data_IF_234080892184
#
_entry.id   IF_234080892184
#
_cell.length_a   1.000
_cell.length_b   1.000
_cell.length_c   1.000
_cell.angle_alpha   90.00
_cell.angle_beta   90.00
_cell.angle_gamma   90.00
#
_symmetry.space_group_name_H-M   'P 1'
#
loop_
_entity.id
_entity.type
_entity.pdbx_description
1 polymer ?
#
# COMPACT_ATOMS: atom_id res chain seq x y z
N UNK A 1 19.72 -11.02 -31.92
CA UNK A 1 19.34 -10.84 -33.17
C UNK A 1 20.06 -9.98 -34.03
N UNK A 2 21.40 -10.53 -35.25
CA UNK A 2 22.36 -9.94 -35.71
C UNK A 2 21.75 -8.32 -36.61
N UNK A 3 22.27 -7.73 -36.12
CA UNK A 3 21.91 -5.89 -36.35
C UNK A 3 22.64 -5.46 -37.34
N UNK A 4 22.41 -6.09 -39.23
CA UNK A 4 22.79 -5.84 -40.20
C UNK A 4 23.33 -4.19 -40.43
N UNK A 5 24.39 -3.80 -39.71
CA UNK A 5 25.09 -3.05 -39.49
C UNK A 5 25.59 -2.43 -40.86
N UNK A 6 24.82 -1.22 -41.84
CA UNK A 6 25.26 -0.75 -43.19
C UNK A 6 26.33 -0.57 -42.92
N UNK A 7 27.53 -0.71 -44.00
CA UNK A 7 28.60 -0.23 -43.87
C UNK A 7 29.47 1.04 -43.61
N UNK A 8 28.34 2.32 -43.79
CA UNK A 8 28.82 3.26 -43.05
C UNK A 8 29.48 4.14 -44.41
N UNK A 9 29.85 5.56 -44.04
CA UNK A 9 30.68 5.86 -44.52
C UNK A 9 31.76 6.36 -43.63
N UNK A 10 33.01 6.66 -44.69
CA UNK A 10 34.23 7.22 -43.57
C UNK A 10 34.30 8.26 -44.05
N UNK A 11 34.08 9.50 -42.88
CA UNK A 11 34.38 10.83 -43.00
C UNK A 11 35.17 11.31 -41.78
N UNK A 12 36.26 12.54 -42.52
CA UNK A 12 36.48 13.27 -41.75
C UNK A 12 35.83 13.95 -40.55
N UNK A 13 36.41 14.94 -39.57
CA UNK A 13 35.95 15.57 -37.97
C UNK A 13 34.45 16.10 -38.73
N UNK A 14 34.91 17.57 -39.52
CA UNK A 14 34.20 18.36 -40.09
C UNK A 14 32.93 17.69 -40.93
N UNK A 15 32.88 17.05 -42.08
CA UNK A 15 32.31 15.85 -42.60
C UNK A 15 30.88 15.53 -41.79
N UNK A 16 31.64 14.49 -40.59
CA UNK A 16 31.21 14.17 -39.91
C UNK A 16 30.36 14.62 -38.91
N UNK A 17 30.35 15.84 -38.47
CA UNK A 17 29.76 17.12 -37.91
C UNK A 17 28.57 17.77 -38.66
N UNK A 18 28.73 18.05 -40.02
CA UNK A 18 27.84 18.61 -40.54
C UNK A 18 26.87 17.71 -41.04
N UNK A 19 27.29 16.47 -41.41
CA UNK A 19 26.41 15.22 -41.79
C UNK A 19 25.43 14.85 -40.11
N UNK A 20 25.85 14.72 -39.50
CA UNK A 20 24.98 14.79 -38.13
C UNK A 20 24.38 15.97 -37.69
N UNK A 21 24.49 17.20 -38.63
CA UNK A 21 23.94 18.75 -38.07
C UNK A 21 24.60 18.75 -36.95
N UNK A 22 25.65 18.49 -36.30
CA UNK A 22 25.63 19.06 -34.71
C UNK A 22 27.31 20.23 -35.15
N UNK A 23 27.60 20.69 -34.02
CA UNK A 23 28.69 21.30 -34.01
C UNK A 23 30.13 20.14 -33.23
N UNK A 24 30.95 21.04 -34.38
CA UNK A 24 32.31 20.01 -33.83
C UNK A 24 32.82 19.67 -32.29
N UNK A 25 33.01 20.67 -31.81
CA UNK A 25 32.57 20.76 -29.98
C UNK A 25 32.01 19.35 -29.43
N UNK A 26 30.50 19.51 -30.14
CA UNK A 26 29.92 18.41 -29.88
C UNK A 26 30.44 16.86 -30.10
N UNK A 27 30.91 16.89 -31.42
CA UNK A 27 31.62 16.05 -31.77
C UNK A 27 32.80 15.19 -30.99
N UNK A 28 33.24 16.24 -30.27
CA UNK A 28 34.53 16.28 -29.65
C UNK A 28 34.35 15.70 -28.01
N UNK A 29 33.14 16.00 -27.17
CA UNK A 29 32.48 15.13 -26.44
C UNK A 29 31.82 13.98 -26.57
N UNK A 30 31.61 14.01 -27.40
CA UNK A 30 30.93 12.13 -27.60
C UNK A 30 32.18 11.48 -27.47
N UNK A 31 33.51 11.95 -28.64
CA UNK A 31 34.33 11.18 -28.14
C UNK A 31 35.03 11.07 -26.88
N UNK A 32 34.99 12.11 -26.16
CA UNK A 32 35.64 11.41 -24.46
C UNK A 32 34.27 10.76 -23.64
N UNK A 33 33.66 10.95 -23.79
CA UNK A 33 32.37 9.90 -24.00
C UNK A 33 32.35 8.69 -24.41
N UNK A 34 33.27 8.10 -25.15
CA UNK A 34 33.53 7.14 -25.55
C UNK A 34 32.80 6.78 -27.00
N UNK A 35 32.88 7.81 -28.27
CA UNK A 35 32.35 7.66 -29.25
C UNK A 35 33.09 6.80 -30.20
N UNK A 36 32.95 6.05 -30.67
CA UNK A 36 34.21 5.24 -31.79
C UNK A 36 34.66 6.31 -32.63
N UNK A 37 36.19 5.99 -32.94
CA UNK A 37 36.71 6.86 -34.09
C UNK A 37 37.84 5.52 -34.73
N UNK A 38 37.71 5.40 -35.94
CA UNK A 38 38.24 4.81 -37.15
C UNK A 38 39.70 4.84 -36.63
N UNK A 39 39.95 6.22 -36.91
CA UNK A 39 41.39 6.83 -37.03
C UNK A 39 41.79 7.90 -36.28
N UNK A 40 42.55 7.99 -35.01
CA UNK A 40 42.94 9.04 -34.65
C UNK A 40 44.42 9.52 -35.52
N UNK A 41 43.59 10.95 -35.82
CA UNK A 41 44.74 11.54 -37.14
C UNK A 41 46.11 11.90 -36.16
N UNK A 42 47.10 11.57 -36.79
CA UNK A 42 48.38 12.13 -36.24
C UNK A 42 49.23 13.36 -37.95
N UNK A 43 50.73 13.57 -37.32
CA UNK A 43 51.59 14.41 -38.29
C UNK A 43 50.88 14.43 -39.79
N UNK A 44 50.06 14.90 -40.33
CA UNK A 44 49.45 14.86 -41.55
C UNK A 44 48.35 14.16 -42.13
N UNK A 45 47.67 13.64 -41.01
CA UNK A 45 46.36 12.87 -41.04
C UNK A 45 45.21 12.92 -40.06
N UNK A 46 43.78 13.37 -41.14
CA UNK A 46 42.97 13.94 -40.58
C UNK A 46 42.01 12.60 -39.46
N UNK A 47 41.47 12.74 -38.60
CA UNK A 47 40.63 11.90 -37.74
C UNK A 47 39.86 11.58 -38.79
N UNK A 48 39.16 10.03 -38.77
CA UNK A 48 38.25 9.26 -39.43
C UNK A 48 37.10 8.61 -38.46
N UNK A 49 36.08 8.60 -38.96
CA UNK A 49 35.11 8.10 -38.33
C UNK A 49 33.97 7.55 -39.47
N UNK A 50 33.91 6.75 -39.01
CA UNK A 50 32.28 5.72 -39.32
C UNK A 50 30.89 5.84 -39.01
N UNK A 51 30.33 6.79 -40.04
CA UNK A 51 29.05 6.66 -39.52
C UNK A 51 28.18 5.77 -39.15
N UNK A 52 27.79 4.49 -39.27
CA UNK A 52 27.29 3.39 -38.85
C UNK A 52 27.72 3.52 -37.27
N UNK A 53 28.90 3.44 -37.19
CA UNK A 53 29.34 3.22 -36.23
C UNK A 53 29.41 4.56 -34.59
N UNK A 54 29.39 5.48 -35.38
CA UNK A 54 29.15 6.88 -34.71
C UNK A 54 27.41 6.66 -34.43
N UNK A 55 26.66 6.66 -35.18
CA UNK A 55 25.26 6.37 -34.76
C UNK A 55 24.69 5.41 -34.14
N UNK A 56 25.42 4.13 -34.36
CA UNK A 56 25.34 2.89 -33.07
C UNK A 56 25.51 3.12 -31.77
N UNK A 57 26.47 3.67 -31.55
CA UNK A 57 27.36 4.42 -30.00
C UNK A 57 26.21 5.34 -29.76
N UNK A 58 25.56 6.25 -30.51
CA UNK A 58 24.22 7.22 -30.16
C UNK A 58 23.35 7.17 -29.62
N UNK A 59 22.99 5.82 -30.48
CA UNK A 59 21.70 5.39 -30.26
C UNK A 59 21.79 4.39 -28.95
N UNK A 60 22.93 3.60 -28.01
CA UNK A 60 23.02 3.28 -27.29
C UNK A 60 23.30 4.22 -25.67
N UNK A 61 23.95 5.22 -26.19
CA UNK A 61 24.26 6.25 -25.14
C UNK A 61 22.81 7.39 -24.89
N UNK A 62 21.92 7.40 -26.05
CA UNK A 62 20.52 7.71 -25.45
C UNK A 62 20.01 6.62 -24.96
N UNK A 63 19.87 5.87 -24.92
CA UNK A 63 19.35 4.68 -24.41
C UNK A 63 19.89 4.42 -23.04
N UNK A 64 21.31 4.55 -22.50
CA UNK A 64 21.87 4.79 -21.72
C UNK A 64 21.40 5.96 -20.44
N UNK A 65 21.34 7.32 -21.10
CA UNK A 65 21.14 8.41 -20.58
C UNK A 65 19.39 8.39 -20.41
N UNK A 66 18.32 7.61 -20.91
CA UNK A 66 17.25 7.16 -20.98
C UNK A 66 16.97 6.38 -19.56
N UNK A 67 17.60 5.58 -19.52
CA UNK A 67 17.23 4.21 -18.45
C UNK A 67 17.97 5.05 -17.42
N UNK A 68 19.30 5.74 -17.16
CA UNK A 68 19.56 6.42 -16.21
C UNK A 68 18.41 7.67 -15.45
N UNK A 69 17.53 7.96 -16.57
CA UNK A 69 16.03 8.44 -16.01
C UNK A 69 14.81 7.48 -15.50
N UNK A 70 15.35 6.61 -14.92
CA UNK A 70 14.42 5.36 -14.14
C UNK A 70 13.55 6.35 -12.96
N UNK A 71 14.22 7.61 -13.17
CA UNK A 71 13.05 8.34 -11.77
C UNK A 71 11.44 8.19 -11.73
N UNK A 72 10.87 7.37 -12.63
CA UNK A 72 10.02 6.78 -12.80
C UNK A 72 10.05 6.14 -11.21
N UNK A 73 10.74 5.45 -10.60
CA UNK A 73 11.06 4.76 -9.50
C UNK A 73 10.52 5.91 -8.20
N UNK A 74 11.14 6.54 -8.28
CA UNK A 74 11.97 7.63 -6.91
C UNK A 74 10.39 8.30 -6.95
N UNK A 75 9.42 8.73 -7.87
CA UNK A 75 8.34 9.79 -7.78
C UNK A 75 7.23 8.47 -7.92
N UNK A 76 6.79 7.61 -8.32
CA UNK A 76 5.97 6.48 -7.79
C UNK A 76 6.23 6.32 -6.91
N UNK A 77 7.63 5.83 -5.69
CA UNK A 77 7.74 5.43 -4.90
C UNK A 77 7.37 6.61 -3.32
N UNK A 78 7.53 7.47 -3.79
CA UNK A 78 7.31 9.13 -3.27
C UNK A 78 5.90 9.08 -2.94
N UNK A 79 5.30 9.14 -4.42
CA UNK A 79 3.23 9.34 -4.51
C UNK A 79 3.20 8.46 -3.67
N UNK A 80 3.36 6.96 -3.26
CA UNK A 80 2.92 5.33 -2.76
C UNK A 80 3.08 6.21 -1.19
N UNK A 81 4.01 6.09 -0.83
CA UNK A 81 4.39 6.72 0.81
C UNK A 81 3.72 7.77 0.91
N UNK A 82 3.18 8.82 0.28
CA UNK A 82 2.46 10.10 0.67
C UNK A 82 0.94 9.31 0.66
N UNK A 83 0.55 8.72 -0.23
CA UNK A 83 -0.86 8.02 0.16
C UNK A 83 -0.84 7.02 1.04
N UNK A 84 -0.22 6.30 0.98
CA UNK A 84 -0.02 5.35 2.73
C UNK A 84 0.23 6.52 4.16
N UNK A 85 0.82 7.68 3.86
CA UNK A 85 0.94 8.65 5.14
C UNK A 85 -0.70 9.40 5.34
N UNK A 86 -1.36 9.74 4.09
CA UNK A 86 -2.74 10.01 4.10
C UNK A 86 -3.34 9.04 4.83
N UNK A 87 -3.41 8.22 4.14
CA UNK A 87 -4.43 6.57 4.56
C UNK A 87 -4.10 6.87 5.91
N UNK A 88 -3.35 6.24 6.75
CA UNK A 88 -3.10 6.38 8.21
C UNK A 88 -3.48 7.75 8.75
N UNK A 89 -3.15 8.89 8.43
CA UNK A 89 -3.60 10.12 9.19
C UNK A 89 -5.04 10.13 8.88
N UNK A 90 -5.72 9.71 7.89
CA UNK A 90 -7.55 9.58 8.07
C UNK A 90 -7.93 8.26 8.51
N UNK A 91 -7.62 7.60 8.90
CA UNK A 91 -7.19 6.05 10.25
C UNK A 91 -7.28 6.79 11.73
N UNK A 92 -6.17 7.54 11.65
CA UNK A 92 -5.82 8.11 13.30
C UNK A 92 -6.79 8.80 13.17
N UNK A 93 -7.36 10.16 12.45
CA UNK A 93 -8.56 10.64 12.32
C UNK A 93 -9.46 10.07 12.92
N UNK A 94 -9.91 8.84 12.33
CA UNK A 94 -11.19 8.30 12.52
C UNK A 94 -11.20 7.57 13.82
N UNK A 95 -10.09 7.49 14.37
CA UNK A 95 -9.96 6.37 15.71
C UNK A 95 -9.89 7.75 16.44
N UNK A 96 -9.57 9.12 16.78
CA UNK A 96 -9.68 9.95 17.40
C UNK A 96 -11.21 10.19 17.62
N UNK A 97 -11.67 10.18 16.56
CA UNK A 97 -13.45 10.75 16.42
C UNK A 97 -14.49 9.08 16.93
N UNK A 98 -13.65 8.35 17.53
CA UNK A 98 -14.30 6.78 17.75
C UNK A 98 -15.09 5.93 16.89
N UNK A 99 -14.38 6.40 15.74
CA UNK A 99 -15.71 5.99 14.01
C UNK A 99 -14.88 4.58 13.71
N UNK A 100 -13.73 3.97 13.96
CA UNK A 100 -13.10 2.67 14.01
C UNK A 100 -12.77 2.36 15.32
N UNK A 101 -12.79 0.87 14.94
CA UNK A 101 -12.27 0.42 16.53
C UNK A 101 -11.60 -0.88 15.91
N UNK A 102 -10.23 -1.22 15.93
CA UNK A 102 -9.80 -2.93 15.87
C UNK A 102 -10.51 -4.00 16.06
N UNK A 103 -10.88 -4.69 14.50
CA UNK A 103 -11.74 -5.89 14.98
C UNK A 103 -11.50 -7.00 15.63
N UNK A 104 -10.44 -7.60 16.50
CA UNK A 104 -9.97 -8.06 17.69
C UNK A 104 -10.95 -7.41 19.09
N UNK A 105 -10.77 -6.41 19.45
CA UNK A 105 -11.56 -5.83 20.33
C UNK A 105 -13.00 -5.80 20.01
N UNK A 106 -13.65 -5.62 18.64
CA UNK A 106 -14.57 -5.39 18.84
C UNK A 106 -15.60 -6.86 19.08
N UNK A 107 -14.91 -8.08 18.78
CA UNK A 107 -15.09 -9.43 18.91
C UNK A 107 -14.76 -10.12 20.34
N UNK A 108 -14.19 -8.95 21.50
CA UNK A 108 -14.03 -9.62 22.56
C UNK A 108 -15.18 -8.78 23.25
N UNK A 109 -15.09 -7.74 22.92
CA UNK A 109 -16.49 -6.96 23.52
C UNK A 109 -17.47 -7.74 23.19
N UNK A 110 -17.90 -8.15 22.08
CA UNK A 110 -19.53 -8.89 21.31
C UNK A 110 -19.18 -9.97 22.43
N UNK A 111 -18.23 -10.83 22.60
CA UNK A 111 -18.44 -12.29 23.12
C UNK A 111 -18.61 -12.34 25.10
N UNK A 112 -18.19 -10.99 25.32
CA UNK A 112 -18.66 -10.35 26.63
C UNK A 112 -19.82 -10.07 27.13
N UNK A 113 -20.45 -9.60 26.45
CA UNK A 113 -21.71 -8.92 26.29
C UNK A 113 -22.47 -10.08 26.30
N UNK A 114 -22.77 -11.33 25.07
CA UNK A 114 -23.35 -12.19 24.81
C UNK A 114 -23.21 -13.40 26.11
N UNK A 115 -21.74 -13.04 26.42
CA UNK A 115 -21.87 -14.38 27.57
C UNK A 115 -22.46 -13.51 28.54
N UNK A 116 -22.51 -12.29 28.91
CA UNK A 116 -23.55 -11.88 30.48
C UNK A 116 -25.37 -11.84 29.43
N UNK A 117 -25.65 -11.72 28.55
CA UNK A 117 -26.70 -12.00 28.41
C UNK A 117 -27.24 -13.28 28.57
N UNK A 118 -26.38 -13.94 28.14
CA UNK A 118 -26.64 -16.29 28.30
C UNK A 118 -26.77 -16.22 29.83
N UNK A 119 -25.72 -15.56 30.88
CA UNK A 119 -25.70 -16.14 32.02
C UNK A 119 -26.62 -15.36 32.98
N UNK A 120 -27.31 -14.37 32.56
CA UNK A 120 -28.55 -13.91 32.79
C UNK A 120 -29.67 -14.74 33.21
N UNK A 121 -30.01 -14.95 31.21
CA UNK A 121 -31.27 -16.05 30.76
C UNK A 121 -31.25 -17.23 31.62
N UNK A 122 -29.92 -17.78 31.53
CA UNK A 122 -29.77 -19.30 32.25
C UNK A 122 -29.70 -19.01 33.85
N UNK A 123 -29.25 -18.00 34.13
CA UNK A 123 -29.50 -18.23 35.90
C UNK A 123 -30.74 -17.34 36.23
N UNK A 124 -30.99 -16.09 35.97
CA UNK A 124 -32.27 -15.04 36.68
C UNK A 124 -33.03 -15.73 36.07
N UNK A 125 -33.54 -15.75 35.06
CA UNK A 125 -35.13 -15.96 34.62
C UNK A 125 -35.81 -17.41 35.02
N UNK A 126 -34.84 -18.60 34.80
CA UNK A 126 -35.60 -19.85 35.49
C UNK A 126 -35.66 -19.60 37.41
N UNK A 127 -34.91 -18.66 38.14
CA UNK A 127 -34.81 -18.72 39.33
C UNK A 127 -36.09 -17.93 40.13
N UNK A 128 -36.64 -17.06 39.22
CA UNK A 128 -37.50 -15.98 38.88
C UNK A 128 -38.94 -16.76 38.86
N UNK A 129 -39.11 -17.13 37.51
CA UNK A 129 -40.08 -17.78 36.78
C UNK A 129 -40.23 -18.66 37.56
N UNK A 130 -39.49 -19.50 38.36
CA UNK A 130 -40.02 -20.53 38.84
C UNK A 130 -40.51 -20.84 40.30
N UNK A 131 -39.95 -19.37 40.90
CA UNK A 131 -41.01 -19.07 42.25
C UNK A 131 -42.33 -18.71 42.09
N UNK A 132 -42.62 -17.90 40.76
CA UNK A 132 -43.82 -17.20 40.16
C UNK A 132 -45.05 -18.45 39.94
N UNK A 133 -44.35 -19.53 39.49
CA UNK A 133 -44.89 -20.97 38.58
C UNK A 133 -45.20 -21.49 39.37
N UNK A 134 -44.94 -22.12 40.83
CA UNK A 134 -45.35 -23.09 41.89
C UNK A 134 -46.90 -23.47 42.11
N UNK A 135 -46.90 -24.78 41.55
CA UNK A 135 -48.51 -24.80 41.24
C UNK A 135 -49.69 -24.02 40.21
N UNK A 136 -48.52 -23.71 39.40
CA UNK A 136 -49.33 -22.90 38.36
C UNK A 136 -49.89 -23.88 37.25
N UNK A 137 -50.84 -23.48 36.63
CA UNK A 137 -51.62 -24.87 35.45
C UNK A 137 -52.33 -23.78 34.32
N UNK A 138 -52.47 -22.67 34.54
CA UNK A 138 -52.88 -22.37 33.29
C UNK A 138 -51.33 -21.87 32.26
N UNK A 139 -51.54 -22.24 31.19
CA UNK A 139 -50.12 -22.61 30.18
C UNK A 139 -50.26 -20.91 29.82
N UNK A 140 -51.52 -20.15 29.43
CA UNK A 140 -51.23 -18.27 28.97
C UNK A 140 -51.19 -17.52 30.24
N UNK A 141 -51.01 -18.06 31.53
CA UNK A 141 -50.71 -17.36 32.58
C UNK A 141 -48.57 -17.65 32.59
N UNK A 142 -48.80 -18.81 32.42
CA UNK A 142 -47.27 -19.06 32.33
C UNK A 142 -46.23 -18.44 31.23
N UNK A 143 -47.20 -18.35 30.09
CA UNK A 143 -46.82 -17.91 29.03
C UNK A 143 -46.21 -16.43 29.28
N UNK A 144 -47.21 -15.63 30.43
CA UNK A 144 -47.15 -14.12 30.13
C UNK A 144 -46.15 -13.98 31.35
N UNK A 145 -46.19 -15.12 32.64
CA UNK A 145 -44.87 -15.05 33.71
C UNK A 145 -43.45 -14.83 33.32
N UNK A 146 -43.35 -16.00 31.99
CA UNK A 146 -41.61 -16.74 31.18
C UNK A 146 -41.72 -14.94 30.84
N UNK A 147 -42.45 -14.24 29.87
CA UNK A 147 -42.51 -13.20 28.87
C UNK A 147 -41.31 -11.93 29.98
N UNK A 148 -42.49 -12.04 31.00
CA UNK A 148 -42.51 -10.57 32.08
C UNK A 148 -40.63 -11.08 32.70
N UNK A 149 -40.55 -12.13 33.11
CA UNK A 149 -39.46 -12.06 33.49
C UNK A 149 -38.16 -12.29 32.42
N UNK A 150 -38.26 -12.69 31.55
CA UNK A 150 -37.63 -12.20 30.10
C UNK A 150 -36.97 -11.07 29.83
N UNK A 151 -38.48 -9.99 30.00
CA UNK A 151 -38.36 -8.37 29.30
C UNK A 151 -37.52 -7.85 30.67
N UNK A 152 -37.68 -8.00 31.65
CA UNK A 152 -36.98 -7.65 32.66
C UNK A 152 -35.84 -7.96 33.09
N UNK A 153 -35.20 -8.73 32.02
CA UNK A 153 -33.78 -9.36 32.52
C UNK A 153 -33.22 -7.83 31.09
N UNK A 154 -33.74 -8.16 30.30
CA UNK A 154 -33.15 -7.62 29.02
C UNK A 154 -33.53 -6.06 29.20
N UNK A 155 -34.41 -5.63 29.79
CA UNK A 155 -34.27 -4.07 30.35
C UNK A 155 -33.27 -3.85 31.63
N UNK A 156 -32.58 -4.60 32.49
CA UNK A 156 -32.01 -4.70 33.23
C UNK A 156 -30.64 -4.54 32.50
N UNK A 157 -30.25 -5.27 31.49
CA UNK A 157 -29.19 -5.71 30.52
C UNK A 157 -28.88 -4.33 29.70
N UNK A 158 -30.48 -3.79 29.24
CA UNK A 158 -30.54 -2.78 28.44
C UNK A 158 -29.14 -1.28 28.91
N UNK A 159 -29.75 -1.19 30.21
CA UNK A 159 -29.50 0.17 31.20
C UNK A 159 -27.81 -0.42 31.89
N UNK A 160 -27.33 -1.59 31.86
CA UNK A 160 -25.94 -2.07 32.60
C UNK A 160 -24.63 -1.49 31.12
N UNK A 161 -23.59 -1.08 31.54
CA UNK A 161 -22.75 -1.08 30.49
C UNK A 161 -22.19 -2.65 30.46
N UNK A 162 -22.81 -3.33 29.89
CA UNK A 162 -22.14 -4.68 29.78
C UNK A 162 -20.40 -4.69 29.44
N UNK A 163 -19.59 -3.79 29.28
CA UNK A 163 -18.76 -3.98 28.88
C UNK A 163 -17.46 -2.74 29.41
N UNK A 164 -16.66 -2.90 30.45
CA UNK A 164 -15.95 -1.90 30.61
C UNK A 164 -14.95 -1.43 29.92
N UNK A 165 -14.49 -0.35 30.31
CA UNK A 165 -13.30 0.53 29.31
C UNK A 165 -12.31 -0.72 29.32
N UNK A 166 -11.94 -1.20 30.80
CA UNK A 166 -10.77 -2.11 30.78
C UNK A 166 -10.91 -3.33 29.74
N UNK A 167 -12.05 -3.98 29.83
CA UNK A 167 -12.49 -5.10 28.65
C UNK A 167 -11.93 -4.84 27.26
N UNK A 168 -11.84 -3.31 26.94
CA UNK A 168 -11.35 -2.80 25.88
C UNK A 168 -10.07 -2.95 25.57
N UNK A 169 -9.30 -2.91 26.16
CA UNK A 169 -7.52 -2.65 26.40
C UNK A 169 -7.15 -4.01 25.87
N UNK A 170 -6.11 -3.58 24.61
CA UNK A 170 -5.48 -5.08 24.10
C UNK A 170 -4.12 -4.43 24.70
N UNK A 171 -3.50 -5.17 25.52
CA UNK A 171 -2.21 -4.86 25.96
C UNK A 171 -1.36 -5.23 24.65
N UNK A 172 -0.66 -4.18 24.23
CA UNK A 172 0.23 -4.03 23.24
C UNK A 172 1.41 -4.89 23.28
N UNK A 173 1.54 -5.93 23.76
CA UNK A 173 2.94 -6.76 24.21
C UNK A 173 2.79 -7.79 23.17
N UNK A 174 2.12 -8.05 22.06
CA UNK A 174 2.13 -9.26 21.58
C UNK A 174 2.92 -8.81 19.76
N UNK A 175 3.65 -7.89 19.28
CA UNK A 175 4.48 -7.39 18.50
C UNK A 175 6.37 -7.27 18.64
N UNK A 176 6.52 -8.70 18.85
CA UNK A 176 8.02 -8.68 18.88
C UNK A 176 8.48 -9.96 17.95
#
# INVERSE_FOLDING_TARGET
MSNRIGRGQTLNRTEMADHLGIAMPTLDDWVRRGCPVVSRGGRGRAWQYNTADVREWRDQDIREEMAGTATASTDELKRRKLQAETEQAELDLARAKGQVVPVAQFERAMSIAFGEVRARLRNVVPSRAGRRLVGEGDETRIKAVLREEIDQVLEALADDALIAEEDLVIDAEDDE
#
